data_IF_024081071392
#
_entry.id   IF_024081071392
#
_cell.length_a   1.000
_cell.length_b   1.000
_cell.length_c   1.000
_cell.angle_alpha   90.00
_cell.angle_beta   90.00
_cell.angle_gamma   90.00
#
_symmetry.space_group_name_H-M   'P 1'
#
loop_
_entity.id
_entity.type
_entity.pdbx_description
1 polymer ?
#
# COMPACT_ATOMS: atom_id res chain seq x y z
N UNK A 1 -30.86 21.89 -0.28
CA UNK A 1 -29.75 21.35 0.27
C UNK A 1 -29.59 20.47 0.92
N UNK A 2 -29.89 19.11 0.93
CA UNK A 2 -30.14 17.60 1.52
C UNK A 2 -28.47 17.74 2.33
N UNK A 3 -27.61 17.92 1.62
CA UNK A 3 -25.96 17.66 2.99
C UNK A 3 -26.09 19.31 4.06
N UNK A 4 -26.30 20.30 4.04
CA UNK A 4 -26.16 21.06 4.66
C UNK A 4 -27.67 21.13 5.49
N UNK A 5 -28.54 20.45 5.78
CA UNK A 5 -29.52 20.40 6.46
C UNK A 5 -29.14 19.16 7.19
N UNK A 6 -28.68 17.86 6.80
CA UNK A 6 -28.72 17.00 7.37
C UNK A 6 -27.11 16.97 8.15
N UNK A 7 -26.14 18.04 7.67
CA UNK A 7 -24.52 18.18 8.49
C UNK A 7 -24.22 17.40 10.08
N UNK A 8 -25.46 17.50 10.74
CA UNK A 8 -24.74 16.88 11.89
C UNK A 8 -24.33 15.30 11.73
N UNK A 9 -25.09 14.73 10.92
CA UNK A 9 -25.19 13.11 10.52
C UNK A 9 -23.75 12.89 9.53
N UNK A 10 -23.94 14.07 8.89
CA UNK A 10 -22.29 13.41 8.08
C UNK A 10 -21.02 13.57 9.21
N UNK A 11 -21.26 14.81 9.88
CA UNK A 11 -20.13 15.15 10.64
C UNK A 11 -20.06 13.92 11.81
N UNK A 12 -21.39 13.14 12.10
CA UNK A 12 -20.86 11.52 13.19
C UNK A 12 -20.56 10.85 12.37
N UNK A 13 -20.93 10.67 11.11
CA UNK A 13 -20.63 9.13 9.95
C UNK A 13 -19.23 9.04 10.14
N UNK A 14 -18.51 10.64 9.46
CA UNK A 14 -17.41 10.76 9.23
C UNK A 14 -16.40 10.89 10.31
N UNK A 15 -16.65 11.25 11.60
CA UNK A 15 -16.15 11.03 13.36
C UNK A 15 -16.10 9.24 13.18
N UNK A 16 -16.82 8.80 12.95
CA UNK A 16 -17.24 7.50 13.53
C UNK A 16 -16.24 6.38 12.50
N UNK A 17 -16.04 6.83 10.95
CA UNK A 17 -15.08 6.14 9.96
C UNK A 17 -14.00 6.42 10.32
N UNK A 18 -13.75 7.99 11.04
CA UNK A 18 -12.23 8.38 11.33
C UNK A 18 -11.93 7.51 12.61
N UNK A 19 -12.72 7.27 13.75
CA UNK A 19 -12.22 6.42 15.07
C UNK A 19 -11.73 5.09 14.41
N UNK A 20 -13.25 4.70 13.41
CA UNK A 20 -12.97 2.96 13.23
C UNK A 20 -11.55 2.91 12.18
N UNK A 21 -11.39 3.55 11.96
CA UNK A 21 -9.80 3.77 10.62
C UNK A 21 -8.46 3.65 11.65
N UNK A 22 -8.28 4.83 12.54
CA UNK A 22 -7.20 4.91 13.46
C UNK A 22 -7.41 3.94 14.12
N UNK A 23 -8.43 3.12 14.97
CA UNK A 23 -8.56 1.77 15.59
C UNK A 23 -8.37 0.92 14.86
N UNK A 24 -8.27 0.76 13.50
CA UNK A 24 -8.19 -0.09 12.96
C UNK A 24 -6.47 -0.61 13.01
N UNK A 25 -6.12 1.08 12.22
CA UNK A 25 -4.17 0.83 11.88
C UNK A 25 -3.69 0.64 13.09
N UNK A 26 -4.29 0.88 14.33
CA UNK A 26 -3.23 0.57 15.73
C UNK A 26 -3.79 -0.48 16.30
N UNK A 27 -4.36 -1.23 15.90
CA UNK A 27 -4.51 -2.87 16.20
C UNK A 27 -4.30 -3.24 15.24
N UNK A 28 -3.90 -3.36 14.14
CA UNK A 28 -3.54 -4.26 12.90
C UNK A 28 -2.66 -3.78 12.47
N UNK A 29 -2.13 -2.21 12.30
CA UNK A 29 -0.82 -2.19 11.57
C UNK A 29 -1.09 -1.48 10.24
N UNK A 30 -0.44 -1.43 9.30
CA UNK A 30 -0.08 -1.29 7.97
C UNK A 30 0.81 -2.40 7.26
N UNK A 31 0.28 -2.99 6.65
CA UNK A 31 0.91 -3.73 5.68
C UNK A 31 2.16 -2.97 4.20
N UNK A 32 3.43 -2.84 4.64
CA UNK A 32 4.16 -2.06 4.08
C UNK A 32 4.52 -2.94 2.69
N UNK A 33 4.41 -2.20 1.13
CA UNK A 33 5.00 -2.80 0.15
C UNK A 33 6.33 -2.76 0.66
N UNK A 34 7.02 -3.70 -0.83
CA UNK A 34 8.54 -4.36 -0.97
C UNK A 34 9.37 -2.44 -1.08
N UNK A 35 9.03 -1.52 -1.36
CA UNK A 35 9.11 0.01 -1.38
C UNK A 35 9.93 0.38 -0.36
N UNK A 36 9.06 -0.36 0.84
CA UNK A 36 9.27 0.70 1.78
C UNK A 36 9.83 -0.45 3.27
N UNK A 37 9.38 -2.02 3.03
CA UNK A 37 10.30 -3.26 4.09
C UNK A 37 11.33 -3.56 3.23
N UNK A 38 11.30 -3.33 2.01
CA UNK A 38 12.45 -4.27 1.09
C UNK A 38 12.12 -5.34 0.79
N UNK A 39 12.19 -6.01 0.22
CA UNK A 39 11.99 -7.74 -0.20
C UNK A 39 11.93 -7.90 -1.85
N UNK A 40 11.61 -8.60 -2.84
CA UNK A 40 11.48 -8.85 -4.09
C UNK A 40 9.83 -9.54 -4.43
N UNK A 41 9.76 -8.66 -5.43
CA UNK A 41 8.31 -9.03 -6.02
C UNK A 41 8.64 -9.72 -7.19
N UNK A 42 8.25 -11.74 -7.54
CA UNK A 42 8.31 -12.11 -8.90
C UNK A 42 6.66 -12.59 -9.15
N UNK A 43 6.32 -11.65 -10.39
CA UNK A 43 4.97 -11.89 -11.33
C UNK A 43 5.05 -12.90 -12.28
N UNK A 44 4.54 -14.29 -12.70
CA UNK A 44 4.72 -15.27 -13.62
C UNK A 44 3.15 -15.57 -14.26
N UNK A 45 3.41 -15.73 -15.51
CA UNK A 45 1.95 -15.89 -15.80
C UNK A 45 2.50 -18.01 -17.17
N UNK A 46 1.48 -18.27 -16.35
CA UNK A 46 1.87 -19.85 -17.12
C UNK A 46 1.14 -20.01 -18.83
N UNK A 47 1.33 -20.76 -19.69
CA UNK A 47 1.01 -20.83 -21.03
C UNK A 47 -0.57 -21.03 -20.88
N UNK A 48 -0.31 -22.29 -20.33
CA UNK A 48 -1.89 -22.92 -20.00
C UNK A 48 -2.57 -23.30 -18.85
N UNK A 49 -2.15 -24.30 -18.00
CA UNK A 49 -2.88 -24.41 -17.21
C UNK A 49 -2.16 -23.58 -15.82
N UNK A 50 -2.13 -23.58 -14.60
CA UNK A 50 -1.98 -22.63 -12.95
C UNK A 50 -1.73 -23.86 -12.56
N UNK A 51 -0.48 -24.20 -11.80
CA UNK A 51 -0.57 -25.51 -10.45
C UNK A 51 -1.51 -24.70 -9.44
N UNK A 52 -1.86 -25.05 -8.32
CA UNK A 52 -3.19 -25.06 -7.41
C UNK A 52 -1.46 -24.37 -6.74
N UNK A 53 -2.47 -23.11 -5.74
CA UNK A 53 -1.28 -22.25 -4.45
C UNK A 53 -0.38 -23.02 -3.76
N UNK A 54 -1.41 -23.98 -3.56
CA UNK A 54 -0.56 -25.11 -2.50
C UNK A 54 0.35 -26.03 -2.97
N UNK A 55 0.25 -26.39 -4.06
CA UNK A 55 1.59 -27.36 -4.73
C UNK A 55 2.68 -25.88 -5.26
N UNK A 56 2.44 -25.04 -5.92
CA UNK A 56 3.39 -23.66 -5.79
C UNK A 56 4.10 -23.57 -4.41
N UNK A 57 3.44 -23.29 -3.29
CA UNK A 57 4.06 -22.99 -2.14
C UNK A 57 4.97 -24.71 -1.49
N UNK A 58 3.90 -25.10 -1.57
CA UNK A 58 4.77 -26.58 -1.33
C UNK A 58 6.57 -26.93 -2.32
N UNK A 59 6.49 -26.35 -3.41
CA UNK A 59 7.70 -26.33 -4.12
C UNK A 59 8.04 -25.55 -3.67
N UNK A 60 8.28 -23.97 -3.69
CA UNK A 60 8.79 -23.20 -2.99
C UNK A 60 9.07 -23.09 -1.23
N UNK A 61 8.81 -24.01 -0.66
CA UNK A 61 8.91 -24.15 1.18
C UNK A 61 10.47 -24.61 0.78
N UNK A 62 11.26 -25.58 -0.03
CA UNK A 62 12.40 -25.61 0.50
C UNK A 62 13.28 -24.61 0.09
N UNK A 63 13.47 -23.49 0.00
CA UNK A 63 13.72 -22.38 -0.72
C UNK A 63 13.76 -21.21 0.62
N UNK A 64 13.11 -21.36 1.44
CA UNK A 64 12.76 -20.32 2.32
C UNK A 64 12.76 -18.96 1.81
N UNK A 65 12.46 -18.67 1.21
CA UNK A 65 11.90 -17.70 0.11
C UNK A 65 10.62 -16.65 -0.17
N UNK A 66 9.55 -17.48 -0.09
CA UNK A 66 8.57 -16.86 -0.32
C UNK A 66 8.04 -16.26 1.22
N UNK A 67 7.30 -15.28 1.07
CA UNK A 67 6.56 -14.66 2.32
C UNK A 67 5.19 -15.15 1.69
N UNK A 68 4.37 -14.91 0.84
CA UNK A 68 3.08 -14.68 0.16
C UNK A 68 3.29 -15.09 -1.26
N UNK A 69 2.34 -15.80 -1.74
CA UNK A 69 1.69 -16.34 -3.06
C UNK A 69 0.72 -16.29 -3.66
N UNK A 70 0.01 -15.22 -4.47
CA UNK A 70 -1.08 -15.14 -4.54
C UNK A 70 -1.68 -14.68 -6.28
N UNK A 71 -3.14 -15.74 -6.58
CA UNK A 71 -3.01 -15.79 -8.06
C UNK A 71 -3.11 -14.07 -8.71
N UNK A 72 -3.03 -14.17 -9.52
CA UNK A 72 -3.02 -13.17 -10.43
C UNK A 72 -3.70 -13.44 -11.82
N UNK A 73 -4.55 -12.80 -12.61
CA UNK A 73 -4.96 -12.09 -13.83
C UNK A 73 -5.66 -14.07 -13.57
N UNK A 74 -5.88 -14.72 -15.13
CA UNK A 74 -6.29 -16.05 -15.24
C UNK A 74 -5.37 -16.62 -15.32
N UNK A 75 -4.44 -16.63 -15.75
CA UNK A 75 -3.02 -18.08 -14.81
C UNK A 75 -2.16 -17.35 -14.42
N UNK A 76 -1.80 -16.51 -13.84
CA UNK A 76 -0.66 -15.97 -13.21
C UNK A 76 -0.58 -16.04 -11.56
N UNK A 77 0.39 -15.82 -11.44
CA UNK A 77 0.93 -15.20 -9.68
C UNK A 77 1.64 -14.29 -9.47
N UNK A 78 1.69 -13.74 -8.20
CA UNK A 78 2.40 -12.87 -7.60
C UNK A 78 3.27 -13.64 -6.40
N UNK A 79 4.42 -13.53 -6.30
CA UNK A 79 5.21 -14.08 -5.18
C UNK A 79 6.14 -13.09 -4.44
N UNK A 80 6.03 -12.86 -3.47
CA UNK A 80 6.37 -11.79 -2.63
C UNK A 80 7.16 -12.90 -1.57
N UNK A 81 8.84 -12.10 -1.71
CA UNK A 81 9.41 -13.01 -1.16
C UNK A 81 10.58 -11.86 -0.08
N UNK A 82 11.48 -12.11 0.76
CA UNK A 82 12.46 -11.30 1.08
C UNK A 82 13.86 -11.16 -0.16
N UNK A 83 14.45 -10.14 0.30
CA UNK A 83 15.49 -9.78 -1.08
C UNK A 83 15.86 -10.94 -1.26
N UNK A 84 16.36 -10.95 -2.30
CA UNK A 84 17.00 -12.23 -3.15
C UNK A 84 18.45 -12.16 -4.00
N UNK A 85 18.98 -12.36 -4.10
CA UNK A 85 20.37 -12.61 -5.30
C UNK A 85 20.21 -12.97 -6.33
N UNK A 86 20.79 -12.49 -7.29
CA UNK A 86 20.48 -12.81 -8.71
C UNK A 86 20.70 -14.45 -9.21
N UNK A 87 21.59 -15.36 -8.64
CA UNK A 87 21.78 -16.72 -8.01
C UNK A 87 20.84 -17.21 -7.49
N UNK A 88 20.22 -16.25 -6.38
CA UNK A 88 18.79 -17.45 -5.91
C UNK A 88 17.47 -17.27 -7.04
N UNK A 89 17.65 -15.92 -7.70
CA UNK A 89 16.27 -15.47 -8.56
C UNK A 89 16.48 -17.03 -9.96
N UNK A 90 17.69 -16.91 -10.49
CA UNK A 90 18.30 -18.23 -10.94
C UNK A 90 17.73 -19.34 -10.31
N UNK A 91 17.83 -20.26 -9.28
CA UNK A 91 17.25 -21.14 -8.84
C UNK A 91 15.95 -20.90 -8.47
N UNK A 92 15.18 -20.14 -8.02
CA UNK A 92 14.04 -19.76 -8.03
C UNK A 92 13.27 -20.25 -9.24
N UNK A 93 13.56 -19.44 -10.21
CA UNK A 93 13.22 -19.63 -11.35
C UNK A 93 12.74 -21.32 -12.47
N UNK A 94 14.58 -22.02 -11.87
CA UNK A 94 14.67 -23.17 -12.34
C UNK A 94 13.77 -24.25 -11.90
N UNK A 95 13.32 -24.25 -10.35
CA UNK A 95 12.52 -24.59 -9.86
C UNK A 95 11.42 -24.61 -10.06
N UNK A 96 10.59 -23.74 -10.52
CA UNK A 96 9.50 -23.22 -10.85
C UNK A 96 9.51 -23.62 -12.70
N UNK A 97 10.12 -23.95 -13.25
CA UNK A 97 10.21 -24.10 -14.42
C UNK A 97 10.36 -25.80 -14.55
N UNK A 98 11.09 -26.49 -13.78
CA UNK A 98 11.29 -27.76 -13.96
C UNK A 98 9.99 -28.47 -13.36
N UNK A 99 9.34 -28.05 -12.40
CA UNK A 99 8.37 -28.56 -11.81
C UNK A 99 6.77 -28.36 -12.23
N UNK A 100 6.87 -27.21 -13.38
CA UNK A 100 5.53 -27.38 -13.93
C UNK A 100 4.98 -27.63 -15.69
N UNK A 101 5.83 -28.16 -16.31
CA UNK A 101 5.86 -28.91 -17.31
C UNK A 101 5.21 -28.02 -18.50
N UNK A 102 5.17 -26.68 -17.67
CA UNK A 102 4.39 -25.60 -18.65
C UNK A 102 5.31 -24.35 -19.04
N UNK A 103 5.35 -23.76 -20.10
CA UNK A 103 6.24 -22.95 -20.36
C UNK A 103 5.68 -21.79 -19.30
N UNK A 104 6.69 -21.28 -18.29
CA UNK A 104 5.95 -19.66 -17.47
C UNK A 104 7.01 -18.86 -17.94
N UNK A 105 6.50 -17.73 -17.80
CA UNK A 105 6.76 -16.28 -18.40
C UNK A 105 6.79 -15.34 -17.23
N UNK A 106 7.89 -14.37 -17.26
CA UNK A 106 8.37 -13.86 -16.09
C UNK A 106 7.74 -12.43 -16.56
N UNK A 107 6.13 -11.86 -16.20
CA UNK A 107 5.97 -10.81 -16.15
C UNK A 107 6.78 -9.31 -15.52
N UNK A 108 7.32 -9.76 -14.63
CA UNK A 108 7.51 -8.45 -13.56
C UNK A 108 8.56 -9.21 -12.57
N UNK A 109 9.66 -8.54 -12.40
CA UNK A 109 10.36 -8.68 -11.03
C UNK A 109 11.09 -7.75 -10.53
N UNK A 110 10.70 -7.29 -9.69
CA UNK A 110 11.73 -6.34 -8.67
C UNK A 110 12.25 -6.86 -7.15
N UNK A 111 13.43 -6.49 -6.98
CA UNK A 111 13.91 -6.72 -5.57
C UNK A 111 14.30 -5.25 -5.63
N UNK A 112 13.52 -4.89 -3.77
CA UNK A 112 14.51 -3.67 -3.03
C UNK A 112 15.37 -4.04 -1.81
N UNK A 113 16.44 -3.46 -1.41
CA UNK A 113 17.22 -4.02 -0.45
C UNK A 113 16.41 -3.47 0.79
N UNK A 114 16.49 -3.88 2.13
CA UNK A 114 15.69 -3.51 3.23
C UNK A 114 16.30 -1.62 3.36
N UNK A 115 17.69 -1.31 3.16
CA UNK A 115 18.41 -0.38 3.74
C UNK A 115 17.77 0.78 2.45
N UNK A 116 17.52 0.08 1.03
CA UNK A 116 16.57 1.42 0.50
C UNK A 116 15.40 1.42 0.64
N UNK A 117 14.57 0.91 0.97
CA UNK A 117 13.35 0.87 1.79
C UNK A 117 13.08 1.06 2.66
N UNK A 118 13.59 1.61 3.87
CA UNK A 118 13.97 2.15 5.51
C UNK A 118 13.92 3.56 4.47
N UNK A 119 15.14 3.69 3.57
CA UNK A 119 15.42 5.29 3.33
C UNK A 119 14.25 5.75 2.51
N UNK A 120 13.38 4.95 1.56
CA UNK A 120 12.35 5.37 0.52
C UNK A 120 11.22 5.69 1.82
N UNK A 121 10.85 4.94 3.01
CA UNK A 121 9.74 5.68 4.10
C UNK A 121 9.99 7.06 4.64
N UNK A 122 11.60 6.95 4.75
CA UNK A 122 12.49 8.20 5.76
C UNK A 122 11.67 9.31 4.69
N UNK A 123 12.22 9.40 3.57
CA UNK A 123 11.66 10.75 2.77
C UNK A 123 10.56 10.92 2.02
N UNK A 124 9.86 9.80 2.21
CA UNK A 124 8.40 9.77 1.62
C UNK A 124 7.61 10.44 3.17
N UNK A 125 7.69 10.14 4.50
CA UNK A 125 7.38 10.69 5.70
C UNK A 125 8.30 11.91 5.43
N UNK A 126 8.96 12.82 5.18
CA UNK A 126 9.84 14.02 5.53
C UNK A 126 9.06 14.79 3.78
N UNK A 127 9.05 14.28 2.81
CA UNK A 127 7.81 14.76 1.96
C UNK A 127 6.17 15.01 2.06
N UNK A 128 5.61 14.12 2.70
CA UNK A 128 4.60 14.71 3.78
C UNK A 128 4.09 15.62 4.37
N UNK A 129 5.21 15.78 5.15
CA UNK A 129 5.20 16.92 6.24
C UNK A 129 5.66 18.40 5.00
N UNK A 130 6.57 18.50 4.44
CA UNK A 130 6.69 19.25 3.68
C UNK A 130 5.98 19.93 2.58
N UNK A 131 4.82 19.07 2.04
CA UNK A 131 3.87 19.41 1.16
C UNK A 131 2.92 19.79 2.02
N UNK A 132 2.31 18.99 3.15
CA UNK A 132 1.42 19.76 4.17
C UNK A 132 1.79 21.42 4.84
N UNK A 133 2.88 21.32 5.02
CA UNK A 133 3.33 22.86 5.04
C UNK A 133 3.42 23.89 3.87
N UNK A 134 3.47 23.55 2.80
CA UNK A 134 3.60 24.05 1.62
C UNK A 134 2.17 24.55 1.29
N UNK A 135 0.78 23.65 1.29
CA UNK A 135 -0.55 23.69 1.16
C UNK A 135 -0.76 24.81 2.41
N UNK A 136 -0.55 24.79 3.22
CA UNK A 136 -1.18 25.39 4.51
C UNK A 136 -0.55 27.06 3.77
N UNK A 137 0.83 27.39 3.82
CA UNK A 137 1.10 28.37 3.29
C UNK A 137 0.74 28.72 2.05
N UNK A 138 0.40 28.15 1.28
CA UNK A 138 -0.05 28.46 -0.30
C UNK A 138 -1.41 29.13 -0.09
N UNK A 139 -2.35 28.07 0.71
CA UNK A 139 -3.44 28.65 0.86
C UNK A 139 -4.23 29.98 1.88
N UNK A 140 -3.17 30.04 2.77
CA UNK A 140 -2.89 30.90 3.69
C UNK A 140 -2.82 32.21 2.66
N UNK A 141 -1.66 32.30 1.29
CA UNK A 141 -1.62 33.05 0.95
C UNK A 141 -2.43 33.61 -0.12
N UNK A 142 -2.99 32.61 -0.89
CA UNK A 142 -3.90 32.47 -1.75
C UNK A 142 -5.28 33.47 -1.36
N UNK A 143 -5.84 33.00 0.09
CA UNK A 143 -6.29 33.83 0.36
C UNK A 143 -6.48 35.31 1.64
N UNK A 144 -5.08 35.38 1.25
CA UNK A 144 -4.55 36.50 2.17
C UNK A 144 -5.37 37.57 2.04
N UNK A 145 -6.39 38.32 1.08
CA UNK A 145 -7.41 39.47 0.69
C UNK A 145 -8.43 39.63 1.21
N UNK A 146 -8.84 37.65 1.43
CA UNK A 146 -10.21 37.47 2.22
C UNK A 146 -10.77 37.22 3.28
N UNK A 147 -9.62 38.04 4.02
CA UNK A 147 -9.26 37.56 5.60
C UNK A 147 -10.93 38.16 6.56
N UNK A 148 -11.86 38.96 6.17
CA UNK A 148 -13.13 39.12 6.58
C UNK A 148 -14.26 37.84 6.34
N UNK A 149 -15.02 37.46 7.23
CA UNK A 149 -15.07 36.91 8.40
C UNK A 149 -14.47 36.32 9.10
N UNK A 150 -13.64 35.05 7.92
CA UNK A 150 -12.49 34.26 8.46
C UNK A 150 -11.04 34.49 8.34
N UNK A 151 -10.06 34.63 9.22
CA UNK A 151 -8.74 34.48 8.49
C UNK A 151 -7.92 33.57 7.73
N UNK A 152 -7.38 33.86 6.97
CA UNK A 152 -6.87 33.23 5.90
C UNK A 152 -6.03 31.51 6.51
N UNK A 153 -5.46 31.47 7.16
CA UNK A 153 -4.71 30.80 8.20
C UNK A 153 -5.98 29.79 8.55
N UNK A 154 -6.71 29.90 9.04
CA UNK A 154 -7.94 28.99 9.29
C UNK A 154 -8.61 28.26 8.21
N UNK A 155 -8.44 28.64 7.14
CA UNK A 155 -8.76 27.89 5.36
C UNK A 155 -7.72 27.26 5.16
N UNK A 156 -6.17 27.55 5.79
CA UNK A 156 -5.19 26.41 5.47
C UNK A 156 -5.50 25.56 6.39
N UNK A 157 -6.00 25.63 7.65
CA UNK A 157 -5.99 24.35 8.79
C UNK A 157 -6.83 23.39 8.45
N UNK A 158 -8.15 24.20 7.87
CA UNK A 158 -9.48 23.27 7.87
C UNK A 158 -9.24 22.36 6.32
N UNK A 159 -8.39 23.07 5.20
CA UNK A 159 -7.75 22.05 4.04
C UNK A 159 -6.91 20.53 4.47
N UNK A 160 -6.25 21.02 5.39
CA UNK A 160 -5.29 19.74 5.95
C UNK A 160 -5.99 19.03 6.79
N UNK A 161 -7.17 19.43 7.87
CA UNK A 161 -8.01 18.62 8.34
C UNK A 161 -8.93 17.69 7.48
N UNK A 162 -9.36 18.24 6.07
CA UNK A 162 -10.27 17.78 5.24
C UNK A 162 -9.05 16.82 4.36
N UNK A 163 -8.06 16.42 4.16
CA UNK A 163 -6.64 16.15 3.33
C UNK A 163 -6.20 14.60 4.33
N UNK A 164 -6.50 15.16 6.06
CA UNK A 164 -5.95 14.49 6.83
C UNK A 164 -7.01 12.65 7.22
N UNK A 165 -8.40 14.28 6.90
CA UNK A 165 -9.65 13.22 6.66
C UNK A 165 -9.88 11.78 5.08
N UNK A 166 -9.53 12.51 4.16
CA UNK A 166 -9.39 11.84 3.27
C UNK A 166 -8.63 10.81 3.02
N UNK A 167 -7.30 10.86 3.78
CA UNK A 167 -5.54 10.26 3.66
C UNK A 167 -6.06 8.56 4.77
N UNK A 168 -7.00 9.06 6.29
CA UNK A 168 -6.81 8.23 7.15
C UNK A 168 -8.31 7.06 6.89
N UNK A 169 -8.97 7.60 6.40
CA UNK A 169 -9.99 6.55 5.94
C UNK A 169 -10.01 5.08 5.27
N UNK A 170 -9.57 5.89 3.94
CA UNK A 170 -8.56 4.78 3.02
C UNK A 170 -7.39 3.88 3.76
N UNK A 171 -7.01 4.29 4.58
CA UNK A 171 -5.75 3.91 5.38
C UNK A 171 -6.21 2.91 6.05
N UNK A 172 -7.41 3.40 7.19
CA UNK A 172 -7.81 2.06 8.21
C UNK A 172 -8.29 1.23 7.30
N UNK A 173 -9.31 1.08 6.15
CA UNK A 173 -9.80 0.34 5.33
C UNK A 173 -9.16 -0.30 4.71
N UNK A 174 -7.11 0.26 4.38
CA UNK A 174 -6.29 -1.47 3.51
C UNK A 174 -5.76 -1.63 5.10
N UNK A 175 -5.77 -1.50 6.04
CA UNK A 175 -5.12 -2.19 7.51
C UNK A 175 -6.05 -3.23 7.71
N UNK A 176 -7.74 -2.83 7.43
CA UNK A 176 -8.44 -3.91 7.94
C UNK A 176 -8.36 -4.85 6.54
N UNK A 177 -8.11 -5.11 5.52
CA UNK A 177 -8.08 -5.91 4.37
C UNK A 177 -6.94 -6.40 4.62
N UNK A 178 -5.72 -5.51 4.62
CA UNK A 178 -4.36 -6.46 5.07
C UNK A 178 -4.81 -7.57 5.65
N UNK A 179 -5.48 -7.48 7.03
CA UNK A 179 -5.54 -8.56 8.13
C UNK A 179 -6.41 -9.39 7.77
N UNK A 180 -7.68 -9.14 6.87
CA UNK A 180 -8.99 -10.03 6.61
C UNK A 180 -8.43 -10.60 5.50
N UNK A 181 -7.41 -10.03 4.49
CA UNK A 181 -7.93 -10.92 3.02
C UNK A 181 -6.15 -10.99 2.68
N UNK A 182 -5.40 -10.56 3.68
CA UNK A 182 -4.27 -11.01 3.89
C UNK A 182 -3.59 -9.95 2.46
N UNK A 183 -4.17 -8.84 1.89
CA UNK A 183 -3.17 -7.34 1.18
C UNK A 183 -1.78 -7.15 1.72
#
# INVERSE_FOLDING_TARGET
MFVVTYRKFFYILSALLLILSIGAVAKWGLNYGIDFKGGAILELEYASSTPSQAVLAAQLAPLDLSESIRPTGMNGYIIRMREISQDEKIVLTNVITASSNIAVTEKRFDSIGPVLGTEALRKSMASIIFVLLAIILFVAFAFRKVSQPVSSFKYGLIAIVALLHDVIIPTGVFSVLGHFLGY
#
